data_IF_999484246946
#
_entry.id   IF_999484246946
#
_cell.length_a   1.000
_cell.length_b   1.000
_cell.length_c   1.000
_cell.angle_alpha   90.00
_cell.angle_beta   90.00
_cell.angle_gamma   90.00
#
_symmetry.space_group_name_H-M   'P 1'
#
loop_
_entity.id
_entity.type
_entity.pdbx_description
1 polymer ?
#
# COMPACT_ATOMS: atom_id res chain seq x y z
N UNK A 1 -29.01 -1.09 26.34
CA UNK A 1 -29.73 -1.57 25.57
C UNK A 1 -29.70 -1.15 23.94
N UNK A 2 -29.50 0.46 23.95
CA UNK A 2 -29.63 1.03 22.62
C UNK A 2 -28.32 1.68 22.28
N UNK A 3 -27.18 0.97 22.69
CA UNK A 3 -25.99 1.13 21.99
C UNK A 3 -25.12 -0.06 21.12
N UNK A 4 -26.07 -1.52 21.50
CA UNK A 4 -25.61 -2.74 20.71
C UNK A 4 -26.84 -2.36 19.62
N UNK A 5 -27.72 -1.58 19.88
CA UNK A 5 -28.90 -1.23 18.19
C UNK A 5 -28.67 -0.36 17.49
N UNK A 6 -27.64 0.13 18.01
CA UNK A 6 -27.12 1.62 16.88
C UNK A 6 -25.96 1.09 16.52
N UNK A 7 -24.73 -0.29 16.93
CA UNK A 7 -23.39 -0.86 16.55
C UNK A 7 -24.10 -1.80 15.20
N UNK A 8 -25.39 -2.46 15.73
CA UNK A 8 -25.95 -3.37 14.94
C UNK A 8 -26.90 -2.80 13.68
N UNK A 9 -27.15 -1.56 13.80
CA UNK A 9 -28.39 -0.78 13.02
C UNK A 9 -26.53 -0.30 11.51
N UNK A 10 -25.57 0.40 12.33
CA UNK A 10 -25.01 0.84 11.54
C UNK A 10 -24.35 -0.21 10.61
N UNK A 11 -23.58 -1.75 11.15
CA UNK A 11 -23.49 -2.65 10.31
C UNK A 11 -24.82 -2.95 9.02
N UNK A 12 -25.33 -3.04 9.82
CA UNK A 12 -26.94 -3.86 8.49
C UNK A 12 -26.76 -2.61 7.54
N UNK A 13 -26.78 -1.10 7.75
CA UNK A 13 -26.73 -0.56 6.41
C UNK A 13 -25.83 0.04 5.82
N UNK A 14 -24.44 -0.99 6.46
CA UNK A 14 -23.50 -1.02 5.77
C UNK A 14 -23.47 -2.06 4.95
N UNK A 15 -23.95 -3.19 5.29
CA UNK A 15 -24.15 -4.44 3.99
C UNK A 15 -25.18 -4.07 2.83
N UNK A 16 -25.70 -3.10 3.24
CA UNK A 16 -27.19 -2.72 1.84
C UNK A 16 -25.91 -1.78 0.63
N UNK A 17 -25.28 -0.81 1.23
CA UNK A 17 -24.66 0.13 0.43
C UNK A 17 -23.43 -0.66 -0.25
N UNK A 18 -22.72 -1.83 -0.05
CA UNK A 18 -22.06 -2.67 -0.73
C UNK A 18 -22.40 -3.39 -2.21
N UNK A 19 -23.72 -3.05 -2.46
CA UNK A 19 -24.08 -3.86 -3.01
C UNK A 19 -24.59 -3.15 -4.67
N UNK A 20 -24.47 -1.63 -4.39
CA UNK A 20 -24.34 -0.38 -5.63
C UNK A 20 -23.05 -0.07 -5.46
N UNK A 21 -22.82 0.96 -6.77
CA UNK A 21 -20.83 0.51 -6.83
C UNK A 21 -20.59 2.25 -6.13
N UNK A 22 -21.62 2.83 -5.70
CA UNK A 22 -20.62 4.08 -4.51
C UNK A 22 -20.37 3.36 -3.53
N UNK A 23 -20.13 2.08 -3.15
CA UNK A 23 -19.93 0.97 -1.35
C UNK A 23 -18.76 1.62 -1.36
N UNK A 24 -18.02 1.61 -2.28
CA UNK A 24 -16.61 2.23 -1.62
C UNK A 24 -16.26 3.37 -0.60
N UNK A 25 -16.57 4.46 -1.90
CA UNK A 25 -16.74 5.54 -1.18
C UNK A 25 -16.93 5.76 0.31
N UNK A 26 -18.63 5.35 0.37
CA UNK A 26 -19.42 5.71 1.61
C UNK A 26 -18.47 4.89 3.01
N UNK A 27 -17.63 3.35 2.19
CA UNK A 27 -17.21 2.66 3.30
C UNK A 27 -15.84 3.47 3.84
N UNK A 28 -15.15 3.96 3.18
CA UNK A 28 -13.92 5.18 3.35
C UNK A 28 -14.43 5.82 4.66
N UNK A 29 -15.28 6.78 4.43
CA UNK A 29 -15.93 8.01 4.52
C UNK A 29 -16.49 7.43 6.00
N UNK A 30 -17.38 6.36 6.59
CA UNK A 30 -17.60 5.23 7.38
C UNK A 30 -16.51 4.61 8.33
N UNK A 31 -15.74 4.22 7.56
CA UNK A 31 -14.08 3.72 8.40
C UNK A 31 -13.61 4.96 9.26
N UNK A 32 -13.38 6.15 8.80
CA UNK A 32 -12.71 7.53 9.30
C UNK A 32 -13.62 7.73 10.52
N UNK A 33 -14.88 8.42 10.31
CA UNK A 33 -16.15 7.85 11.54
C UNK A 33 -16.25 7.32 12.36
N UNK A 34 -15.42 5.88 12.60
CA UNK A 34 -15.49 4.98 13.07
C UNK A 34 -14.60 4.85 14.06
N UNK A 35 -13.46 5.22 13.29
CA UNK A 35 -11.97 5.52 14.03
C UNK A 35 -12.22 6.42 14.57
N UNK A 36 -13.07 8.11 14.54
CA UNK A 36 -13.14 8.96 15.38
C UNK A 36 -13.83 8.91 16.59
N UNK A 37 -15.02 8.33 16.16
CA UNK A 37 -15.88 7.68 16.81
C UNK A 37 -15.46 7.01 18.03
N UNK A 38 -14.36 5.55 18.15
CA UNK A 38 -14.03 4.67 18.96
C UNK A 38 -13.29 5.87 19.78
N UNK A 39 -12.04 6.82 18.96
CA UNK A 39 -10.97 7.65 19.83
C UNK A 39 -11.72 8.26 20.69
N UNK A 40 -12.90 9.08 20.46
CA UNK A 40 -13.96 9.56 21.40
C UNK A 40 -14.78 9.00 22.52
N UNK A 41 -15.37 7.22 22.36
CA UNK A 41 -15.01 6.96 23.26
C UNK A 41 -14.44 6.16 24.19
N UNK A 42 -12.76 6.54 23.30
CA UNK A 42 -12.24 5.85 24.35
C UNK A 42 -11.53 7.07 25.30
N UNK A 43 -11.27 8.16 24.67
CA UNK A 43 -11.44 9.32 25.45
C UNK A 43 -12.26 10.11 26.95
N UNK A 44 -13.71 9.11 27.15
CA UNK A 44 -14.79 9.25 27.78
C UNK A 44 -14.61 8.31 28.74
N UNK A 45 -13.61 6.87 29.19
CA UNK A 45 -13.23 6.74 30.00
C UNK A 45 -13.92 5.00 30.38
N UNK A 46 -14.09 4.98 29.06
CA UNK A 46 -14.83 3.05 29.06
C UNK A 46 -13.13 2.49 29.07
N UNK A 47 -12.36 2.03 29.63
CA UNK A 47 -11.06 2.05 29.43
C UNK A 47 -11.11 0.15 29.28
N UNK A 48 -11.79 -0.70 30.22
CA UNK A 48 -11.12 -2.06 30.60
C UNK A 48 -12.06 -3.13 29.41
N UNK A 49 -13.52 -2.90 29.19
CA UNK A 49 -14.06 -3.64 27.96
C UNK A 49 -14.12 -3.00 26.77
N UNK A 50 -13.04 -1.81 26.70
CA UNK A 50 -12.90 -1.44 25.08
C UNK A 50 -11.86 -1.87 24.62
N UNK A 51 -10.56 -1.97 25.11
CA UNK A 51 -9.30 -2.77 24.90
C UNK A 51 -9.62 -3.68 23.60
N UNK A 52 -10.56 -4.92 24.44
CA UNK A 52 -11.16 -6.15 23.64
C UNK A 52 -11.62 -5.79 22.03
N UNK A 53 -12.74 -4.57 22.26
CA UNK A 53 -13.27 -4.16 21.27
C UNK A 53 -12.38 -3.35 20.37
N UNK A 54 -11.43 -2.30 20.92
CA UNK A 54 -10.41 -1.78 19.50
C UNK A 54 -9.53 -3.18 19.03
N UNK A 55 -9.02 -3.83 19.62
CA UNK A 55 -8.35 -5.23 18.73
C UNK A 55 -9.33 -5.77 17.87
N UNK A 56 -10.51 -5.94 18.24
CA UNK A 56 -11.36 -6.76 17.10
C UNK A 56 -11.40 -5.32 16.18
N UNK A 57 -11.85 -4.71 16.46
CA UNK A 57 -12.05 -3.41 15.37
C UNK A 57 -10.96 -3.48 14.43
N UNK A 58 -9.84 -2.93 14.95
CA UNK A 58 -8.60 -2.85 14.32
C UNK A 58 -8.08 -4.05 13.81
N UNK A 59 -8.28 -5.38 13.84
CA UNK A 59 -8.22 -6.54 12.93
C UNK A 59 -8.60 -6.84 11.99
N UNK A 60 -9.98 -6.32 12.33
CA UNK A 60 -11.51 -6.52 10.84
C UNK A 60 -10.68 -5.33 10.08
N UNK A 61 -10.80 -4.54 10.50
CA UNK A 61 -9.97 -3.63 9.43
C UNK A 61 -8.76 -3.31 8.88
N UNK A 62 -7.83 -4.06 9.33
CA UNK A 62 -6.43 -4.49 8.73
C UNK A 62 -7.15 -5.55 7.62
N UNK A 63 -8.08 -6.43 8.34
CA UNK A 63 -8.78 -7.60 7.11
C UNK A 63 -9.28 -7.11 5.85
N UNK A 64 -9.70 -5.85 6.32
CA UNK A 64 -10.25 -5.35 5.20
C UNK A 64 -9.97 -4.81 4.27
N UNK A 65 -8.87 -3.60 4.89
CA UNK A 65 -7.62 -3.33 4.08
C UNK A 65 -6.75 -4.28 2.93
N UNK A 66 -6.55 -5.24 3.31
CA UNK A 66 -5.94 -6.54 3.03
C UNK A 66 -6.87 -6.79 1.94
N UNK A 67 -8.18 -6.96 2.09
CA UNK A 67 -9.13 -7.37 1.24
C UNK A 67 -9.38 -6.25 -0.55
N UNK A 68 -9.23 -5.44 0.17
CA UNK A 68 -9.36 -4.33 -0.78
C UNK A 68 -8.01 -4.41 -1.37
N UNK A 69 -6.34 -4.54 -0.84
CA UNK A 69 -5.90 -4.22 -2.02
C UNK A 69 -5.63 -5.11 -2.70
N UNK A 70 -6.00 -6.76 -2.17
CA UNK A 70 -6.08 -7.93 -3.26
C UNK A 70 -7.14 -7.63 -4.57
N UNK A 71 -8.53 -7.32 -3.91
CA UNK A 71 -9.53 -6.65 -5.21
C UNK A 71 -8.91 -5.80 -6.25
N UNK A 72 -7.92 -4.71 -5.68
CA UNK A 72 -7.51 -3.47 -6.10
C UNK A 72 -6.46 -4.23 -7.21
N UNK A 73 -5.42 -5.24 -6.79
CA UNK A 73 -4.56 -6.40 -7.68
C UNK A 73 -4.96 -6.64 -8.67
N UNK A 74 -6.25 -7.33 -8.37
CA UNK A 74 -6.70 -8.53 -9.09
C UNK A 74 -7.81 -7.31 -10.42
N UNK A 75 -8.35 -6.33 -9.73
CA UNK A 75 -8.57 -5.11 -11.36
C UNK A 75 -7.67 -5.24 -12.49
N UNK A 76 -7.04 -6.62 -13.26
CA UNK A 76 -6.57 -6.68 -14.04
C UNK A 76 -6.16 -5.22 -15.06
N UNK A 77 -4.40 -4.86 -14.93
CA UNK A 77 -4.70 -3.68 -15.29
C UNK A 77 -4.61 -3.61 -17.04
N UNK A 78 -5.77 -3.55 -17.85
CA UNK A 78 -6.26 -3.81 -18.78
C UNK A 78 -4.80 -2.69 -19.66
N UNK A 79 -3.99 -3.42 -20.45
CA UNK A 79 -2.92 -2.41 -21.09
C UNK A 79 -3.52 -1.88 -22.08
N UNK A 80 -4.36 -2.43 -22.93
CA UNK A 80 -5.66 -2.10 -24.08
C UNK A 80 -6.44 -1.14 -23.84
N UNK A 81 -7.41 -0.89 -22.60
CA UNK A 81 -8.21 0.04 -22.45
C UNK A 81 -7.07 1.48 -21.73
N UNK A 82 -6.91 2.45 -22.85
CA UNK A 82 -6.35 3.50 -22.80
C UNK A 82 -6.96 4.82 -21.21
N UNK A 83 -8.40 4.52 -20.68
CA UNK A 83 -8.96 5.41 -19.83
C UNK A 83 -8.37 4.97 -18.60
N UNK A 84 -8.01 3.24 -18.64
CA UNK A 84 -7.48 2.78 -17.39
C UNK A 84 -6.11 2.89 -16.77
N UNK A 85 -5.70 3.33 -18.59
CA UNK A 85 -3.93 3.88 -18.30
C UNK A 85 -3.45 4.63 -17.72
N UNK A 86 -4.73 6.19 -18.16
CA UNK A 86 -4.70 7.42 -18.24
C UNK A 86 -5.04 7.70 -16.87
N UNK A 87 -5.97 6.90 -16.33
CA UNK A 87 -6.74 6.69 -14.57
C UNK A 87 -5.40 6.48 -13.45
N UNK A 88 -4.83 5.56 -13.87
CA UNK A 88 -4.04 4.90 -13.18
C UNK A 88 -2.73 5.90 -13.17
N UNK A 89 -2.06 6.54 -14.06
CA UNK A 89 -0.82 7.23 -14.27
C UNK A 89 -1.48 8.53 -13.44
N UNK A 90 -2.51 9.52 -13.51
CA UNK A 90 -3.23 10.34 -12.45
C UNK A 90 -3.13 9.36 -11.13
N UNK A 91 -3.71 8.67 -10.43
CA UNK A 91 -3.32 8.51 -9.22
C UNK A 91 -2.03 8.36 -8.73
N UNK A 92 -1.05 7.59 -9.79
CA UNK A 92 0.36 7.18 -8.92
C UNK A 92 1.25 8.86 -8.91
N UNK A 93 0.90 9.55 -10.08
CA UNK A 93 1.00 11.08 -10.06
C UNK A 93 0.76 11.23 -8.68
N UNK A 94 -0.84 11.49 -8.26
CA UNK A 94 -0.99 11.89 -6.75
C UNK A 94 -0.38 11.62 -6.11
N UNK A 95 0.06 9.98 -5.69
CA UNK A 95 1.10 9.75 -4.68
C UNK A 95 1.94 10.67 -4.74
N UNK A 96 2.71 10.32 -5.89
CA UNK A 96 3.82 11.49 -6.10
C UNK A 96 3.88 12.77 -5.51
N UNK A 97 2.83 13.48 -5.94
CA UNK A 97 2.61 15.01 -5.20
C UNK A 97 2.62 15.26 -3.81
N UNK A 98 1.62 14.22 -3.09
CA UNK A 98 1.54 14.40 -1.69
C UNK A 98 3.05 13.54 -1.02
N UNK A 99 4.33 12.82 -1.50
CA UNK A 99 5.20 12.60 -1.02
C UNK A 99 6.48 13.81 -1.61
N UNK A 100 6.38 14.36 -2.70
CA UNK A 100 7.52 15.14 -2.92
C UNK A 100 7.14 15.98 -4.28
N UNK A 101 6.32 17.04 -3.86
CA UNK A 101 5.75 18.35 -4.52
C UNK A 101 6.53 19.12 -5.21
N UNK A 102 8.07 18.67 -5.43
CA UNK A 102 9.24 19.10 -5.77
C UNK A 102 9.67 18.49 -6.77
N UNK A 103 9.01 16.93 -7.17
CA UNK A 103 9.49 16.32 -7.91
C UNK A 103 9.07 17.01 -8.94
N UNK A 104 10.31 16.84 -10.76
CA UNK A 104 10.53 17.53 -11.94
C UNK A 104 9.42 16.51 -12.68
N UNK A 105 9.07 16.98 -13.58
CA UNK A 105 7.69 16.23 -14.49
C UNK A 105 8.09 15.08 -14.92
N UNK A 106 9.72 15.78 -15.48
CA UNK A 106 10.41 14.59 -16.64
C UNK A 106 10.51 13.46 -14.97
N UNK A 107 11.15 13.39 -14.14
CA UNK A 107 11.50 12.40 -13.14
C UNK A 107 9.69 11.94 -12.78
N UNK A 108 8.74 12.81 -12.70
CA UNK A 108 7.33 11.79 -12.72
C UNK A 108 6.85 10.98 -13.74
N UNK A 109 7.43 11.34 -15.01
CA UNK A 109 6.79 10.16 -16.24
C UNK A 109 8.02 9.38 -15.90
N UNK A 110 9.38 9.20 -16.10
CA UNK A 110 10.05 7.65 -15.77
C UNK A 110 9.47 7.23 -14.22
N UNK A 111 9.10 7.96 -13.27
CA UNK A 111 8.20 7.26 -12.29
C UNK A 111 6.80 6.14 -12.57
N UNK A 112 6.08 6.67 -13.66
CA UNK A 112 5.15 6.13 -13.91
C UNK A 112 5.30 5.47 -14.96
N UNK A 113 6.23 5.69 -15.97
CA UNK A 113 6.69 4.68 -16.88
C UNK A 113 7.44 2.87 -16.08
N UNK A 114 7.91 3.21 -15.57
CA UNK A 114 9.10 1.98 -14.89
C UNK A 114 7.60 1.25 -13.58
N UNK A 115 6.69 2.20 -12.95
CA UNK A 115 6.31 1.44 -11.69
C UNK A 115 5.27 0.48 -12.87
N UNK A 116 4.47 1.08 -13.73
CA UNK A 116 3.34 0.54 -14.67
C UNK A 116 4.04 -0.84 -15.28
N UNK A 117 5.42 -0.50 -15.92
CA UNK A 117 6.02 -1.51 -16.30
C UNK A 117 6.09 -2.72 -16.07
N UNK A 118 7.08 -2.42 -14.56
CA UNK A 118 7.40 -3.36 -13.44
C UNK A 118 6.66 -4.04 -13.00
N UNK A 119 5.09 -3.16 -12.27
CA UNK A 119 3.93 -3.91 -11.52
C UNK A 119 3.16 -4.61 -12.42
N UNK A 120 3.43 -4.11 -14.05
CA UNK A 120 2.57 -5.36 -14.93
C UNK A 120 3.50 -6.71 -14.97
N UNK A 121 4.70 -6.28 -15.36
CA UNK A 121 5.54 -7.68 -15.30
C UNK A 121 5.06 -9.23 -14.13
N UNK A 122 5.31 -8.26 -12.73
CA UNK A 122 5.37 -8.54 -11.31
C UNK A 122 3.87 -8.99 -11.07
N UNK A 123 3.05 -8.70 -11.64
CA UNK A 123 1.48 -8.96 -11.29
C UNK A 123 1.13 -7.96 -10.51
N UNK A 124 1.92 -7.05 -10.18
CA UNK A 124 1.56 -6.35 -9.07
C UNK A 124 0.42 -4.95 -9.14
N UNK A 125 -0.22 -4.46 -8.34
CA UNK A 125 -0.76 -3.22 -8.15
C UNK A 125 0.22 -2.11 -8.36
N UNK A 126 0.22 -1.09 -9.52
CA UNK A 126 0.85 -0.17 -9.50
C UNK A 126 0.91 0.93 -8.54
N UNK A 127 -0.52 0.88 -7.70
CA UNK A 127 -0.80 1.90 -6.70
C UNK A 127 -0.01 1.66 -5.37
N UNK A 128 0.19 0.07 -5.36
CA UNK A 128 0.79 -1.08 -3.83
C UNK A 128 2.06 -0.12 -4.07
N UNK A 129 3.12 -0.62 -5.73
CA UNK A 129 4.45 -0.48 -5.81
C UNK A 129 4.61 1.26 -5.58
N UNK A 130 3.99 1.98 -5.96
CA UNK A 130 4.21 3.40 -5.66
C UNK A 130 3.89 3.72 -4.08
N UNK A 131 3.40 3.12 -3.56
CA UNK A 131 2.90 3.60 -2.01
C UNK A 131 4.04 2.75 -1.17
N UNK A 132 4.65 2.00 -1.81
CA UNK A 132 5.98 1.43 -1.26
C UNK A 132 7.30 2.07 -1.25
N UNK A 133 7.23 3.21 -2.72
CA UNK A 133 8.37 3.69 -2.84
C UNK A 133 7.95 5.24 -2.14
N UNK A 134 6.93 5.66 -2.34
CA UNK A 134 6.72 6.65 -1.38
C UNK A 134 7.09 6.21 0.27
N UNK A 135 6.50 4.95 0.85
CA UNK A 135 7.34 4.67 2.44
C UNK A 135 8.88 4.63 2.68
N UNK A 136 9.49 4.22 1.34
CA UNK A 136 10.76 3.81 1.25
C UNK A 136 11.53 5.33 1.11
N UNK A 137 11.13 6.01 0.21
CA UNK A 137 12.19 7.09 0.08
C UNK A 137 11.61 8.04 -0.65
N UNK A 138 10.17 8.70 -0.47
CA UNK A 138 9.51 9.65 -1.06
C UNK A 138 9.76 9.65 -2.59
N UNK A 139 10.05 8.77 -3.51
CA UNK A 139 10.05 9.04 -4.74
C UNK A 139 11.81 9.36 -4.97
N UNK A 140 13.14 9.15 -4.01
CA UNK A 140 14.24 9.63 -4.00
C UNK A 140 15.17 8.66 -4.40
N UNK A 141 15.62 8.45 -5.84
CA UNK A 141 16.03 7.33 -6.38
C UNK A 141 17.50 7.10 -5.98
N UNK A 142 17.94 8.22 -5.09
CA UNK A 142 19.65 8.31 -4.56
C UNK A 142 19.88 8.00 -3.62
N UNK A 143 18.62 7.17 -3.05
CA UNK A 143 18.49 7.37 -1.27
C UNK A 143 19.59 6.07 -1.36
N UNK A 144 20.31 5.92 0.40
CA UNK A 144 20.73 4.92 0.76
C UNK A 144 20.32 4.85 2.41
N UNK A 145 20.30 3.83 2.95
CA UNK A 145 20.35 3.93 4.43
C UNK A 145 21.30 3.40 4.73
N UNK A 146 21.02 2.98 6.39
CA UNK A 146 22.25 3.25 6.79
C UNK A 146 23.00 1.69 6.64
N UNK A 147 21.61 0.77 6.59
CA UNK A 147 21.96 -0.66 6.38
C UNK A 147 22.59 -1.01 4.66
N UNK A 148 22.69 0.27 4.15
CA UNK A 148 22.97 0.14 2.55
C UNK A 148 21.93 -0.57 1.76
N UNK A 149 20.62 -0.48 2.12
CA UNK A 149 19.56 0.26 1.16
C UNK A 149 19.39 0.81 0.21
N UNK A 150 19.27 0.55 -1.34
CA UNK A 150 19.51 0.98 -2.34
C UNK A 150 18.20 1.64 -2.52
N UNK A 151 18.54 2.95 -3.77
CA UNK A 151 17.38 3.50 -4.63
C UNK A 151 15.89 3.52 -4.45
N UNK A 152 14.80 3.63 -5.37
CA UNK A 152 13.64 4.12 -4.93
C UNK A 152 12.87 2.93 -3.95
N UNK A 153 13.18 1.73 -4.45
CA UNK A 153 12.72 0.35 -3.47
C UNK A 153 13.47 -0.02 -2.50
N UNK A 154 14.59 0.73 -1.83
CA UNK A 154 15.57 0.34 -0.97
C UNK A 154 16.05 -0.90 -0.74
N UNK A 155 16.37 -1.69 -1.93
CA UNK A 155 16.75 -2.95 -2.25
C UNK A 155 17.97 -3.29 -1.33
N UNK A 156 18.66 -4.31 -0.55
CA UNK A 156 19.38 -4.58 -0.16
C UNK A 156 20.49 -5.83 -0.84
N UNK A 157 20.69 -5.47 -1.62
CA UNK A 157 21.49 -5.61 -2.37
C UNK A 157 22.13 -6.94 -2.30
N UNK A 158 23.08 -7.05 -1.18
CA UNK A 158 23.58 -8.34 -0.49
C UNK A 158 22.75 -9.51 -0.34
N UNK A 159 21.09 -9.17 -0.10
CA UNK A 159 20.39 -10.30 0.20
C UNK A 159 19.85 -10.81 -1.50
N UNK A 160 20.19 -9.85 -2.29
CA UNK A 160 19.24 -10.31 -3.44
C UNK A 160 19.94 -10.21 -4.40
N UNK A 161 21.25 -10.35 -4.32
CA UNK A 161 22.42 -10.92 -5.52
C UNK A 161 22.12 -11.79 -6.64
N UNK A 162 21.18 -12.89 -6.50
CA UNK A 162 20.66 -13.46 -7.19
C UNK A 162 19.97 -13.17 -8.18
N UNK A 163 18.74 -12.16 -7.11
CA UNK A 163 18.17 -11.33 -8.65
C UNK A 163 18.80 -10.73 -9.15
N UNK A 164 19.28 -9.52 -9.46
CA UNK A 164 20.42 -8.62 -9.50
C UNK A 164 21.41 -9.09 -10.47
N UNK A 165 21.96 -10.29 -10.09
CA UNK A 165 22.59 -11.34 -11.54
C UNK A 165 21.61 -11.51 -12.41
N UNK A 166 20.76 -12.31 -12.20
CA UNK A 166 19.94 -12.33 -13.56
C UNK A 166 19.54 -11.87 -14.09
N UNK A 167 19.54 -10.52 -14.10
CA UNK A 167 19.20 -9.06 -14.81
C UNK A 167 20.17 -8.60 -15.30
N UNK A 168 21.62 -8.70 -15.08
CA UNK A 168 22.25 -8.17 -15.32
C UNK A 168 22.33 -7.07 -14.40
N UNK A 169 22.23 -6.89 -13.38
CA UNK A 169 22.40 -5.43 -12.73
C UNK A 169 22.87 -5.07 -11.26
N UNK A 170 24.08 -4.22 -11.59
CA UNK A 170 24.94 -4.53 -10.54
C UNK A 170 24.24 -3.43 -8.92
N UNK A 171 24.88 -3.22 -8.19
CA UNK A 171 24.53 -2.62 -6.94
C UNK A 171 24.70 -0.76 -7.04
N UNK A 172 25.56 -0.34 -8.26
CA UNK A 172 24.95 0.70 -8.19
C UNK A 172 24.05 1.16 -8.86
N UNK A 173 23.92 -0.27 -9.86
CA UNK A 173 22.52 0.36 -10.96
C UNK A 173 21.08 0.61 -10.18
N UNK A 174 21.14 -0.22 -8.76
CA UNK A 174 19.85 0.12 -7.95
C UNK A 174 19.17 1.57 -7.79
N UNK A 175 20.62 2.47 -7.65
CA UNK A 175 19.99 4.12 -7.84
C UNK A 175 19.14 4.40 -9.28
N UNK A 176 19.15 3.85 -9.97
CA UNK A 176 18.47 3.90 -11.83
C UNK A 176 16.69 3.61 -10.94
N UNK A 177 15.89 4.91 -11.24
CA UNK A 177 14.37 4.37 -11.03
C UNK A 177 14.59 2.74 -11.73
N UNK A 178 14.30 2.81 -13.10
CA UNK A 178 14.28 1.49 -13.91
C UNK A 178 14.54 0.04 -12.93
N UNK A 179 16.38 -0.01 -12.54
CA UNK A 179 16.28 -1.08 -12.00
C UNK A 179 16.12 -1.20 -10.38
N UNK A 180 16.34 -0.48 -9.88
CA UNK A 180 15.73 -0.11 -8.30
C UNK A 180 14.21 -0.68 -8.21
N UNK A 181 13.33 0.01 -9.14
CA UNK A 181 11.77 -0.66 -9.04
C UNK A 181 11.75 -1.87 -9.47
N UNK A 182 12.32 -2.43 -10.71
CA UNK A 182 12.40 -3.60 -11.08
C UNK A 182 12.82 -5.04 -9.75
N UNK A 183 14.00 -4.31 -9.99
CA UNK A 183 14.49 -5.87 -8.48
C UNK A 183 13.69 -5.65 -6.85
N UNK A 184 12.99 -4.18 -7.18
CA UNK A 184 12.02 -3.94 -5.92
C UNK A 184 10.70 -4.94 -6.14
N UNK A 185 10.08 -4.86 -7.05
CA UNK A 185 8.93 -5.86 -7.62
C UNK A 185 9.36 -6.97 -7.69
N UNK A 186 10.41 -7.27 -8.12
CA UNK A 186 10.44 -8.90 -8.11
C UNK A 186 10.84 -9.37 -6.52
N UNK A 187 11.28 -8.68 -5.63
CA UNK A 187 11.33 -8.92 -4.53
C UNK A 187 10.49 -8.91 -3.51
N UNK A 188 9.06 -8.24 -3.78
CA UNK A 188 8.04 -8.12 -3.23
C UNK A 188 7.00 -9.55 -3.55
N UNK A 189 6.91 -9.33 -4.71
CA UNK A 189 6.60 -10.15 -5.43
C UNK A 189 7.09 -12.01 -4.96
N UNK A 190 7.87 -11.93 -4.81
CA UNK A 190 8.51 -13.03 -4.01
C UNK A 190 8.04 -13.46 -3.05
N UNK A 191 8.09 -12.38 -2.12
CA UNK A 191 7.37 -12.49 -0.79
C UNK A 191 5.90 -12.58 -0.46
N UNK A 192 4.93 -12.01 -1.56
CA UNK A 192 4.19 -12.43 -1.63
C UNK A 192 3.72 -13.89 -1.85
N UNK A 193 3.80 -14.47 -2.91
CA UNK A 193 4.41 -15.94 -2.98
C UNK A 193 4.55 -17.06 -1.94
N UNK A 194 5.60 -16.60 -1.63
CA UNK A 194 5.68 -17.10 -0.07
C UNK A 194 4.79 -16.89 1.64
N UNK A 195 4.14 -15.51 0.96
CA UNK A 195 3.04 -15.45 1.98
C UNK A 195 1.70 -15.91 1.73
N UNK A 196 1.50 -16.77 0.67
CA UNK A 196 0.09 -17.35 0.01
C UNK A 196 -0.49 -15.38 -0.22
N UNK A 197 -0.19 -14.75 -0.84
CA UNK A 197 -0.73 -13.50 -0.89
C UNK A 197 -0.77 -12.82 -0.42
N UNK A 198 -0.55 -12.86 0.96
CA UNK A 198 -0.93 -12.24 2.35
C UNK A 198 0.18 -11.22 1.84
N UNK A 199 0.15 -9.76 1.48
CA UNK A 199 0.43 -8.42 1.72
C UNK A 199 1.15 -7.73 3.14
N UNK A 200 0.35 -8.22 3.64
CA UNK A 200 1.13 -8.00 5.51
C UNK A 200 2.07 -8.43 5.51
N UNK A 201 1.94 -9.76 5.53
CA UNK A 201 2.97 -10.68 5.87
C UNK A 201 3.99 -10.69 4.95
N UNK A 202 3.89 -10.26 3.63
CA UNK A 202 5.04 -9.81 2.56
C UNK A 202 5.95 -9.10 2.96
N UNK A 203 5.01 -7.82 3.72
CA UNK A 203 5.83 -6.09 3.92
C UNK A 203 5.84 -6.82 4.86
N UNK A 204 6.16 -6.92 5.93
CA UNK A 204 6.81 -7.58 7.30
C UNK A 204 8.15 -8.05 6.28
N UNK A 205 8.27 -9.12 5.87
CA UNK A 205 9.50 -9.84 5.32
C UNK A 205 10.00 -8.68 4.37
N UNK A 206 9.64 -7.59 3.68
CA UNK A 206 10.15 -7.16 3.06
C UNK A 206 11.29 -5.62 3.67
N UNK A 207 10.59 -5.40 5.03
CA UNK A 207 10.99 -4.54 5.78
C UNK A 207 11.88 -5.17 6.84
N UNK A 208 11.98 -6.40 6.84
CA UNK A 208 13.23 -7.26 7.80
C UNK A 208 12.21 -7.25 9.07
N UNK A 209 10.92 -7.00 9.59
CA UNK A 209 10.74 -6.84 10.73
C UNK A 209 10.72 -7.98 11.46
N UNK A 210 10.89 -7.81 12.81
CA UNK A 210 10.41 -9.26 13.56
C UNK A 210 9.37 -8.84 14.85
N UNK A 211 8.35 -9.58 15.42
CA UNK A 211 7.18 -9.15 15.53
C UNK A 211 6.38 -8.04 14.76
N UNK A 212 5.45 -7.05 16.05
CA UNK A 212 4.37 -6.24 15.24
C UNK A 212 5.62 -5.09 14.65
N UNK A 213 6.42 -4.94 14.68
CA UNK A 213 7.46 -3.79 14.59
C UNK A 213 7.60 -2.94 13.77
N UNK A 214 6.43 -3.40 12.27
CA UNK A 214 6.51 -2.98 11.60
C UNK A 214 4.88 -2.89 11.26
N UNK A 215 4.10 -2.22 11.74
CA UNK A 215 2.88 -2.26 11.74
C UNK A 215 2.46 -0.77 11.02
N UNK A 216 3.08 -0.01 11.79
CA UNK A 216 3.17 1.26 11.08
C UNK A 216 3.61 1.99 9.81
N UNK A 217 4.54 0.70 9.29
CA UNK A 217 5.24 1.41 8.08
C UNK A 217 4.42 0.62 7.18
N UNK A 218 3.52 -0.81 7.58
CA UNK A 218 2.32 -1.55 6.54
C UNK A 218 1.32 -0.46 6.31
N UNK A 219 0.77 0.14 7.34
CA UNK A 219 -0.34 0.95 7.39
C UNK A 219 -0.26 2.45 6.68
N UNK A 220 1.07 2.53 6.64
CA UNK A 220 1.30 3.77 5.79
C UNK A 220 1.13 3.61 4.19
N UNK A 221 1.49 2.28 4.29
CA UNK A 221 1.63 2.02 2.54
C UNK A 221 0.19 1.57 2.27
N UNK A 222 -0.81 0.74 3.38
CA UNK A 222 -2.20 1.07 2.58
C UNK A 222 -2.91 2.63 2.75
N UNK A 223 -3.06 3.16 3.84
CA UNK A 223 -3.26 4.29 3.54
C UNK A 223 -2.95 4.88 2.51
N UNK A 224 -1.59 5.30 2.33
CA UNK A 224 -1.23 5.43 0.76
C UNK A 224 -2.01 4.90 -0.30
N UNK A 225 -1.96 4.01 -0.46
CA UNK A 225 -2.39 3.23 -1.45
C UNK A 225 -4.13 3.62 -1.87
N UNK A 226 -4.81 3.87 -0.49
CA UNK A 226 -5.84 3.82 -0.52
C UNK A 226 -6.36 5.56 -1.29
N UNK A 227 -5.43 6.17 -0.49
CA UNK A 227 -5.79 7.49 -1.12
C UNK A 227 -5.51 8.01 -2.26
N UNK A 228 -4.62 7.24 -3.10
CA UNK A 228 -4.82 7.44 -5.01
C UNK A 228 -5.94 7.05 -5.28
N UNK A 229 -6.66 6.21 -4.65
CA UNK A 229 -8.80 6.28 -5.01
C UNK A 229 -9.32 7.03 -4.97
N UNK A 230 -8.97 8.20 -3.95
CA UNK A 230 -10.17 8.82 -3.65
C UNK A 230 -9.75 9.68 -4.34
N UNK A 231 -10.70 10.49 -5.12
CA UNK A 231 -11.21 11.42 -5.94
C UNK A 231 -11.92 12.64 -5.56
#
# INVERSE_FOLDING_TARGET
MNYLKAVFFGCLVFSMTVLSGYGIYSYLYHSDLIIECTEKAYKNGYQKGFLSGKENVESVLRQEYQNIIIRMSEEKYDKKNIKHQILMEKRIERIMDKSNSKLSDSKKALYKQYIMKWADKYELSPLFVASIIHRETNFNEKAVSKSNARGPMQVLYKYHKDKCNKLGIKEKDLHTINHGINVGCQVIRQYLEWNNWNYRAALKKYVGAVNNSADGYIDDIFKMTMYAYEE
#
